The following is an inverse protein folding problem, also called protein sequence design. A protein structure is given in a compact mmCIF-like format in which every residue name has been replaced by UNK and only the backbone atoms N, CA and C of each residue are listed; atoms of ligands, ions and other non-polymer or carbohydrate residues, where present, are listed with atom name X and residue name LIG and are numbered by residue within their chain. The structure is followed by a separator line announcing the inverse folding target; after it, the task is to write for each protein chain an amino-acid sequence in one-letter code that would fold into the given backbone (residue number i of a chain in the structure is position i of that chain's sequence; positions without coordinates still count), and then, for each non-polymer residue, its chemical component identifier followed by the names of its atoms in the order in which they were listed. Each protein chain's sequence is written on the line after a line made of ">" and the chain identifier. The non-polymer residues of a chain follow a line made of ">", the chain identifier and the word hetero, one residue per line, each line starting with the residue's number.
data_IF_779670869071
#
_entry.id   IF_779670869071
#
_cell.length_a   1.000
_cell.length_b   1.000
_cell.length_c   1.000
_cell.angle_alpha   90.00
_cell.angle_beta   90.00
_cell.angle_gamma   90.00
#
_symmetry.space_group_name_H-M   'P 1'
#
loop_
_entity.id
_entity.type
_entity.pdbx_description
1 polymer ?
#
# COMPACT_ATOMS: atom_id res chain seq x y z
N UNK A 1 17.73 10.74 -61.79
CA UNK A 1 16.53 10.19 -61.91
C UNK A 1 17.31 9.48 -60.62
N UNK A 2 17.30 10.13 -59.17
CA UNK A 2 17.78 9.98 -57.87
C UNK A 2 16.70 9.14 -57.13
N UNK A 3 15.98 8.10 -57.37
CA UNK A 3 14.88 6.92 -56.45
C UNK A 3 15.70 6.89 -55.31
N UNK A 4 15.66 7.71 -53.59
CA UNK A 4 15.43 7.71 -52.39
C UNK A 4 14.66 6.61 -52.03
N UNK A 5 14.95 5.55 -51.38
CA UNK A 5 14.03 4.34 -50.65
C UNK A 5 13.05 5.36 -49.89
N UNK A 6 11.61 5.97 -49.91
CA UNK A 6 10.82 6.33 -48.89
C UNK A 6 11.33 5.34 -47.54
N UNK A 7 11.40 6.02 -46.33
CA UNK A 7 11.82 5.66 -45.05
C UNK A 7 10.71 5.48 -44.55
N UNK A 8 10.33 4.04 -44.43
CA UNK A 8 8.55 3.69 -43.91
C UNK A 8 8.68 3.83 -42.33
N UNK A 9 8.39 4.72 -41.56
CA UNK A 9 8.47 4.33 -40.08
C UNK A 9 8.21 2.49 -39.45
N UNK A 10 9.09 1.77 -38.99
CA UNK A 10 9.47 0.77 -38.27
C UNK A 10 8.11 0.90 -37.60
N UNK A 11 7.01 0.13 -37.35
CA UNK A 11 6.22 -0.29 -36.13
C UNK A 11 6.59 0.09 -34.95
N UNK A 12 6.40 1.11 -33.96
CA UNK A 12 7.12 0.87 -32.48
C UNK A 12 6.08 0.25 -32.22
N UNK A 13 7.04 -1.04 -31.81
CA UNK A 13 6.46 -1.90 -30.72
C UNK A 13 6.26 -1.47 -29.15
N UNK A 14 5.21 -1.32 -28.80
CA UNK A 14 4.56 -1.00 -27.40
C UNK A 14 5.23 -1.34 -26.72
N UNK A 15 6.26 -0.84 -25.42
CA UNK A 15 6.98 -0.85 -24.94
C UNK A 15 6.40 -2.23 -23.75
N UNK A 16 7.03 -3.08 -24.18
CA UNK A 16 6.64 -4.46 -22.71
C UNK A 16 6.34 -3.97 -21.47
N UNK A 17 5.46 -4.41 -21.24
CA UNK A 17 5.01 -3.59 -19.29
C UNK A 17 6.23 -4.35 -18.71
N UNK A 18 6.50 -3.61 -17.46
CA UNK A 18 7.78 -4.19 -17.08
C UNK A 18 7.06 -5.23 -15.84
N UNK A 19 5.56 -5.37 -16.00
CA UNK A 19 5.00 -6.49 -15.23
C UNK A 19 5.31 -7.86 -15.73
N UNK A 20 5.37 -7.99 -16.89
CA UNK A 20 5.57 -9.53 -18.13
C UNK A 20 6.42 -10.44 -16.82
N UNK A 21 7.61 -10.02 -16.14
CA UNK A 21 8.72 -10.59 -15.95
C UNK A 21 8.73 -10.37 -14.13
N UNK A 22 7.69 -10.40 -13.97
CA UNK A 22 7.54 -11.20 -12.56
C UNK A 22 6.96 -12.74 -12.17
N UNK A 23 7.96 -13.58 -12.51
CA UNK A 23 7.33 -14.73 -11.83
C UNK A 23 6.70 -14.76 -10.65
N UNK A 24 5.46 -15.51 -11.06
CA UNK A 24 4.73 -15.54 -9.83
C UNK A 24 5.31 -16.70 -8.72
N UNK A 25 6.18 -17.76 -9.15
CA UNK A 25 6.68 -17.98 -8.11
C UNK A 25 8.30 -17.43 -7.37
N UNK A 26 8.43 -16.20 -7.66
CA UNK A 26 9.11 -15.28 -7.15
C UNK A 26 8.66 -14.39 -5.94
N UNK A 27 7.59 -14.24 -6.11
CA UNK A 27 6.23 -14.06 -4.88
C UNK A 27 5.96 -15.04 -3.66
N UNK A 28 6.19 -16.37 -4.50
CA UNK A 28 5.79 -17.35 -3.66
C UNK A 28 6.93 -17.21 -2.03
N UNK A 29 7.94 -17.42 -2.36
CA UNK A 29 8.96 -17.86 -1.53
C UNK A 29 9.16 -16.33 -0.36
N UNK A 30 8.95 -15.33 -0.37
CA UNK A 30 9.12 -14.54 0.94
C UNK A 30 7.42 -14.92 1.29
N UNK A 31 6.45 -15.30 0.94
CA UNK A 31 5.55 -15.58 1.37
C UNK A 31 5.43 -16.82 2.54
N UNK A 32 6.10 -17.67 1.61
CA UNK A 32 5.95 -18.45 2.58
C UNK A 32 6.96 -18.81 3.84
N UNK A 33 8.22 -18.09 3.43
CA UNK A 33 8.76 -17.69 4.70
C UNK A 33 7.99 -16.59 5.89
N UNK A 34 7.27 -15.79 5.33
CA UNK A 34 6.40 -14.71 6.35
C UNK A 34 5.75 -15.86 7.27
N UNK A 35 4.75 -16.64 6.50
CA UNK A 35 3.58 -17.65 7.13
C UNK A 35 4.40 -18.42 8.35
N UNK A 36 5.92 -18.91 7.44
CA UNK A 36 6.45 -20.00 8.48
C UNK A 36 7.05 -19.20 9.76
N UNK A 37 7.28 -18.22 9.66
CA UNK A 37 7.76 -16.84 10.50
C UNK A 37 6.36 -16.93 11.49
N UNK A 38 5.49 -16.26 11.31
CA UNK A 38 4.63 -16.14 11.91
C UNK A 38 3.69 -17.44 12.98
N UNK A 39 3.64 -18.33 11.79
CA UNK A 39 3.23 -19.54 12.42
C UNK A 39 4.44 -20.37 13.39
N UNK A 40 5.48 -20.16 13.51
CA UNK A 40 6.60 -20.61 14.52
C UNK A 40 6.05 -19.49 15.41
N UNK A 41 6.17 -18.38 15.63
CA UNK A 41 6.19 -17.49 16.31
C UNK A 41 4.74 -17.68 17.19
N UNK A 42 3.97 -17.80 16.16
CA UNK A 42 1.90 -18.69 17.11
C UNK A 42 2.64 -19.85 18.12
N UNK A 43 3.06 -20.50 17.13
CA UNK A 43 3.50 -21.50 17.99
C UNK A 43 4.63 -21.99 19.29
N UNK A 44 5.08 -20.80 19.48
CA UNK A 44 6.25 -20.94 20.24
C UNK A 44 5.22 -20.13 21.41
N UNK A 45 4.58 -19.05 21.32
CA UNK A 45 4.16 -18.08 21.86
C UNK A 45 2.96 -18.08 22.48
N UNK A 46 2.21 -19.63 21.83
CA UNK A 46 0.96 -19.66 21.98
C UNK A 46 0.81 -20.16 23.18
N UNK A 47 0.21 -19.33 24.18
CA UNK A 47 0.23 -19.74 25.73
C UNK A 47 -1.66 -19.97 25.69
N UNK A 48 -2.02 -21.16 26.16
CA UNK A 48 -3.35 -21.48 26.07
C UNK A 48 -4.28 -20.95 27.35
N UNK A 49 -3.18 -20.39 28.49
CA UNK A 49 -3.65 -20.28 29.56
C UNK A 49 -3.76 -18.15 29.95
N UNK A 50 -3.38 -17.78 28.99
CA UNK A 50 -3.63 -16.87 28.41
C UNK A 50 -4.72 -16.32 27.37
N UNK A 51 -5.49 -17.37 26.58
CA UNK A 51 -6.49 -17.25 26.28
C UNK A 51 -8.07 -17.26 27.12
N UNK A 52 -7.92 -18.48 28.05
CA UNK A 52 -8.46 -18.97 29.07
C UNK A 52 -8.45 -17.95 30.29
N UNK A 53 -7.99 -16.96 30.84
CA UNK A 53 -7.78 -16.00 31.27
C UNK A 53 -8.28 -14.38 30.67
N UNK A 54 -9.01 -14.97 29.25
CA UNK A 54 -9.68 -13.44 28.84
C UNK A 54 -11.29 -13.91 29.14
N UNK A 55 -11.73 -12.67 30.56
CA UNK A 55 -13.06 -12.35 30.55
C UNK A 55 -13.62 -11.54 29.53
N UNK A 56 -14.81 -12.41 28.63
CA UNK A 56 -14.97 -11.27 27.33
C UNK A 56 -16.44 -10.46 28.62
N UNK A 57 -15.41 -9.09 28.56
CA UNK A 57 -16.22 -8.11 29.52
C UNK A 57 -16.62 -6.97 28.47
N UNK A 58 -17.42 -6.54 28.01
CA UNK A 58 -18.51 -5.25 28.04
C UNK A 58 -17.52 -4.08 27.75
N UNK A 59 -16.81 -3.65 28.32
CA UNK A 59 -15.49 -2.76 28.36
C UNK A 59 -14.29 -3.67 27.49
N UNK A 60 -14.14 -4.53 27.09
CA UNK A 60 -13.15 -5.22 26.08
C UNK A 60 -13.78 -4.77 24.86
N UNK A 61 -15.14 -5.13 24.54
CA UNK A 61 -16.30 -5.19 23.34
C UNK A 61 -16.11 -3.60 22.79
N UNK A 62 -16.38 -2.70 23.71
CA UNK A 62 -16.02 -1.16 23.66
C UNK A 62 -14.40 -1.14 22.90
N UNK A 63 -13.49 -1.02 23.74
CA UNK A 63 -12.31 -1.23 23.12
C UNK A 63 -11.94 -1.43 21.93
N UNK A 64 -12.38 -2.53 21.24
CA UNK A 64 -12.24 -3.07 19.88
C UNK A 64 -13.18 -2.31 19.62
N UNK A 65 -14.54 -1.71 19.37
CA UNK A 65 -15.14 -0.91 18.91
C UNK A 65 -14.93 0.32 18.31
N UNK A 66 -13.87 0.82 19.32
CA UNK A 66 -13.03 1.94 19.32
C UNK A 66 -11.82 1.83 18.44
N UNK A 67 -11.05 0.83 18.46
CA UNK A 67 -9.67 0.68 17.81
C UNK A 67 -10.47 0.88 16.45
N UNK A 68 -11.67 -0.19 16.11
CA UNK A 68 -12.29 -0.26 14.76
C UNK A 68 -12.76 1.19 14.14
N UNK A 69 -13.23 1.90 15.22
CA UNK A 69 -13.82 3.18 14.42
C UNK A 69 -12.86 4.23 14.00
N UNK A 70 -11.47 4.12 14.85
CA UNK A 70 -10.00 5.21 14.81
C UNK A 70 -9.88 4.02 13.33
N UNK A 71 -9.32 3.30 12.86
CA UNK A 71 -9.12 2.09 11.90
C UNK A 71 -9.91 2.74 10.50
N UNK A 72 -10.86 3.23 10.44
CA UNK A 72 -11.89 3.23 9.79
C UNK A 72 -10.99 5.16 9.58
N UNK A 73 -11.19 5.75 10.70
CA UNK A 73 -10.86 7.03 10.32
C UNK A 73 -9.97 7.76 9.95
N UNK A 74 -8.63 6.32 10.21
CA UNK A 74 -7.60 6.36 9.23
C UNK A 74 -7.13 6.30 8.00
N UNK A 75 -8.36 5.28 7.59
CA UNK A 75 -8.65 5.15 5.83
C UNK A 75 -9.31 6.85 5.52
N UNK A 76 -10.12 6.87 6.03
CA UNK A 76 -10.87 7.64 5.29
C UNK A 76 -9.73 9.48 5.69
N UNK A 77 -9.00 9.58 6.33
CA UNK A 77 -7.86 10.24 6.54
C UNK A 77 -7.08 10.74 5.32
N UNK A 78 -6.75 9.14 4.94
CA UNK A 78 -5.98 8.73 3.81
C UNK A 78 -6.79 9.03 2.28
N UNK A 79 -7.66 9.02 2.33
CA UNK A 79 -8.85 8.89 0.63
C UNK A 79 -8.57 10.50 0.95
N UNK A 80 -8.85 11.05 1.66
CA UNK A 80 -8.92 12.66 1.82
C UNK A 80 -7.78 13.26 1.17
N UNK A 81 -6.29 13.00 1.86
CA UNK A 81 -5.63 13.41 1.63
C UNK A 81 -4.65 12.95 0.31
N UNK A 82 -5.20 11.81 -0.27
CA UNK A 82 -5.15 11.39 -1.73
C UNK A 82 -6.04 12.34 -3.03
N UNK A 83 -7.04 12.55 -2.44
CA UNK A 83 -7.85 13.72 -3.48
C UNK A 83 -7.39 14.97 -3.38
N UNK A 84 -6.88 15.44 -2.35
CA UNK A 84 -6.05 16.78 -1.69
C UNK A 84 -4.37 16.77 -3.13
N UNK A 85 -3.92 15.57 -2.79
CA UNK A 85 -2.91 15.71 -3.56
C UNK A 85 -3.00 15.56 -5.15
N UNK A 86 -4.13 15.08 -5.45
CA UNK A 86 -4.32 14.62 -6.83
C UNK A 86 -5.33 16.11 -7.34
N UNK A 87 -5.34 17.26 -6.54
CA UNK A 87 -5.99 18.23 -7.01
C UNK A 87 -7.64 17.69 -7.11
N UNK A 88 -7.91 17.11 -6.49
CA UNK A 88 -9.38 16.45 -7.02
C UNK A 88 -9.72 15.53 -8.14
N UNK A 89 -8.54 15.12 -9.03
CA UNK A 89 -8.40 14.29 -10.16
C UNK A 89 -9.30 13.45 -9.98
N UNK A 90 -8.95 12.73 -8.89
CA UNK A 90 -9.61 11.28 -8.34
C UNK A 90 -10.89 11.48 -7.38
N UNK A 91 -11.95 10.79 -7.63
CA UNK A 91 -13.40 10.78 -7.01
C UNK A 91 -13.46 10.13 -5.92
N UNK A 92 -14.00 9.94 -5.24
CA UNK A 92 -14.08 9.36 -3.91
C UNK A 92 -14.31 7.60 -4.05
N UNK A 93 -14.82 7.34 -5.02
CA UNK A 93 -14.55 5.97 -5.28
C UNK A 93 -13.43 4.83 -6.01
N UNK A 94 -12.37 6.16 -6.47
CA UNK A 94 -11.17 5.87 -7.27
C UNK A 94 -10.23 5.68 -5.90
N UNK A 95 -10.11 7.05 -4.85
CA UNK A 95 -9.56 7.24 -4.28
C UNK A 95 -9.62 6.17 -3.00
N UNK A 96 -11.00 5.49 -2.81
CA UNK A 96 -10.73 4.70 -1.94
C UNK A 96 -10.74 3.23 -2.47
N UNK A 97 -10.76 3.10 -3.60
CA UNK A 97 -10.17 1.93 -4.73
C UNK A 97 -8.28 1.70 -4.81
N UNK A 98 -7.69 3.09 -4.68
CA UNK A 98 -6.49 3.06 -4.94
C UNK A 98 -6.01 2.84 -3.54
N UNK A 99 -6.60 3.32 -2.33
CA UNK A 99 -6.03 3.72 -1.08
C UNK A 99 -6.33 1.54 -0.46
N UNK A 100 -7.01 1.30 -0.60
CA UNK A 100 -7.35 -0.28 -0.14
C UNK A 100 -6.19 -1.35 -0.79
N UNK A 101 -6.26 -1.08 -2.32
CA UNK A 101 -5.25 -1.62 -3.04
C UNK A 101 -3.96 -1.28 -2.42
N UNK A 102 -3.44 -0.25 -2.05
CA UNK A 102 -2.52 -0.11 -2.15
C UNK A 102 -2.17 -0.57 -0.28
N UNK A 103 -2.67 -0.84 0.59
CA UNK A 103 -3.29 -1.17 2.04
C UNK A 103 -3.12 -3.08 1.59
N UNK A 104 -3.92 -3.53 1.14
CA UNK A 104 -3.81 -4.52 0.44
C UNK A 104 -2.43 -5.26 0.10
N UNK A 105 -1.65 -4.45 -0.93
CA UNK A 105 -0.48 -5.11 -2.07
C UNK A 105 0.34 -4.89 -0.33
N UNK A 106 0.39 -3.28 0.29
CA UNK A 106 1.67 -3.51 1.43
C UNK A 106 1.41 -4.48 2.53
N UNK A 107 0.58 -4.81 2.64
CA UNK A 107 0.34 -6.11 3.65
C UNK A 107 0.57 -7.63 2.54
N UNK A 108 0.33 -7.63 2.01
CA UNK A 108 0.76 -8.77 1.19
C UNK A 108 2.41 -8.95 0.97
N UNK A 109 2.56 -7.61 0.61
CA UNK A 109 4.28 -7.67 0.28
C UNK A 109 5.56 -7.55 1.38
N UNK A 110 6.29 -8.33 1.67
CA UNK A 110 7.04 -8.29 2.65
C UNK A 110 8.25 -7.12 2.50
N UNK A 111 8.16 -6.33 1.89
CA UNK A 111 8.94 -4.97 1.44
C UNK A 111 8.27 -4.06 1.23
N UNK A 112 9.08 -2.54 2.11
CA UNK A 112 8.37 -1.03 2.31
C UNK A 112 8.18 -0.68 0.80
N UNK A 113 8.94 -1.05 -0.27
CA UNK A 113 9.21 -0.45 -1.34
C UNK A 113 7.78 -1.02 -2.45
N UNK A 114 7.57 -2.42 -2.25
CA UNK A 114 6.32 -3.03 -2.62
C UNK A 114 5.01 -2.44 -2.91
N UNK A 115 4.51 -2.20 -1.96
CA UNK A 115 3.01 -1.31 -1.92
C UNK A 115 3.27 0.22 -2.83
N UNK A 116 4.32 0.72 -2.07
CA UNK A 116 4.54 2.26 -2.81
C UNK A 116 4.84 2.22 -4.40
N UNK A 117 5.44 1.33 -4.77
CA UNK A 117 5.60 1.01 -6.03
C UNK A 117 4.14 0.44 -7.07
N UNK A 118 3.21 -0.51 -6.27
CA UNK A 118 2.07 -0.80 -7.02
C UNK A 118 1.17 0.82 -6.39
N UNK A 119 1.15 1.28 -5.84
CA UNK A 119 -0.17 2.70 -5.25
C UNK A 119 0.70 3.60 -6.38
N UNK A 120 2.14 3.17 -7.37
CA UNK A 120 1.86 4.79 -8.27
C UNK A 120 1.47 4.18 -9.63
N UNK A 121 1.45 2.53 -9.95
CA UNK A 121 0.77 1.98 -10.88
C UNK A 121 -0.88 1.90 -10.80
N UNK A 122 -1.35 1.95 -9.36
CA UNK A 122 -3.06 2.15 -9.11
C UNK A 122 -3.31 3.61 -9.55
N UNK A 123 -2.69 4.83 -8.75
CA UNK A 123 -3.04 6.02 -9.02
C UNK A 123 -3.05 6.22 -10.61
N UNK A 124 -2.05 5.79 -11.29
CA UNK A 124 -1.79 6.30 -13.01
C UNK A 124 -3.02 5.42 -13.26
N UNK A 125 -3.25 4.24 -13.48
CA UNK A 125 -4.37 3.74 -14.21
C UNK A 125 -5.93 4.24 -14.07
N UNK A 126 -5.73 5.29 -12.68
CA UNK A 126 -6.94 6.38 -12.27
C UNK A 126 -6.88 7.19 -13.17
N UNK A 127 -6.17 7.59 -14.10
CA UNK A 127 -5.82 8.72 -15.39
C UNK A 127 -4.78 9.95 -14.67
N UNK A 128 -4.29 9.56 -13.71
CA UNK A 128 -3.22 11.00 -13.90
C UNK A 128 -2.18 10.11 -14.23
N UNK A 129 -1.03 11.23 -14.83
CA UNK A 129 0.60 10.74 -15.24
C UNK A 129 1.13 10.09 -14.76
N UNK A 130 2.23 9.67 -14.83
CA UNK A 130 2.97 8.41 -14.20
C UNK A 130 3.70 9.61 -12.77
N UNK A 131 4.40 10.47 -13.92
CA UNK A 131 5.31 11.21 -12.98
C UNK A 131 4.24 12.31 -11.78
N UNK A 132 3.42 12.23 -12.08
CA UNK A 132 2.14 13.08 -10.92
C UNK A 132 1.64 11.87 -9.74
N UNK A 133 1.91 10.77 -10.70
CA UNK A 133 1.24 9.64 -9.55
C UNK A 133 2.56 9.17 -9.13
N UNK A 134 3.60 9.48 -9.30
CA UNK A 134 4.80 9.15 -8.30
C UNK A 134 4.77 10.16 -7.45
N UNK A 135 5.08 11.31 -7.55
CA UNK A 135 4.60 12.46 -6.73
C UNK A 135 3.64 12.54 -5.37
N UNK A 136 2.60 11.82 -5.77
CA UNK A 136 1.66 11.72 -5.31
C UNK A 136 1.70 11.01 -4.00
N UNK A 137 2.07 9.76 -4.00
CA UNK A 137 2.40 8.52 -3.64
C UNK A 137 3.97 8.64 -2.50
N UNK A 138 4.70 9.44 -2.97
CA UNK A 138 5.91 9.48 -2.15
C UNK A 138 5.82 10.50 -1.49
N UNK A 139 4.53 12.00 -1.53
CA UNK A 139 4.43 12.98 -0.79
C UNK A 139 3.78 12.52 0.16
N UNK A 140 2.81 11.28 -0.36
CA UNK A 140 1.93 10.70 0.89
C UNK A 140 2.83 9.74 1.75
N UNK A 141 3.80 9.03 1.49
CA UNK A 141 4.92 8.28 2.32
C UNK A 141 5.45 9.00 3.15
N UNK A 142 5.98 10.49 2.75
CA UNK A 142 6.92 11.18 3.35
C UNK A 142 6.31 11.93 4.27
N UNK A 143 4.98 12.34 4.06
CA UNK A 143 3.93 12.81 5.42
C UNK A 143 3.98 11.60 6.67
N UNK A 144 3.83 10.42 6.19
CA UNK A 144 3.60 9.13 7.37
C UNK A 144 5.28 9.46 8.11
N UNK A 145 6.14 9.33 7.53
CA UNK A 145 7.52 9.33 7.98
C UNK A 145 7.53 10.67 9.06
N UNK A 146 7.21 11.49 8.22
CA UNK A 146 7.10 12.90 9.07
C UNK A 146 6.37 13.08 10.10
N UNK A 147 5.26 12.11 9.87
CA UNK A 147 4.36 12.30 11.53
C UNK A 147 5.12 11.39 13.10
N UNK A 148 5.98 10.46 12.18
CA UNK A 148 6.37 9.51 12.91
C UNK A 148 7.98 10.08 13.52
N UNK A 149 7.93 10.72 12.51
CA UNK A 149 9.51 11.77 13.28
C UNK A 149 9.08 12.84 14.55
N UNK A 150 7.86 13.46 14.21
CA UNK A 150 7.09 14.33 15.40
C UNK A 150 6.75 13.89 16.61
N UNK A 151 5.92 12.74 16.01
CA UNK A 151 5.06 12.08 17.69
C UNK A 151 6.04 11.31 17.99
N UNK A 152 7.07 10.64 17.64
CA UNK A 152 7.88 9.91 18.38
C UNK A 152 8.74 10.48 19.19
N UNK A 153 9.26 11.58 19.30
CA UNK A 153 9.66 12.12 20.77
C UNK A 153 8.77 12.99 20.97
N UNK A 154 7.70 13.37 21.10
CA UNK A 154 6.71 13.97 21.48
C UNK A 154 6.17 12.93 23.16
N UNK A 155 5.66 11.87 22.48
CA UNK A 155 5.50 10.55 23.37
C UNK A 155 6.35 10.22 24.37
N UNK A 156 7.77 10.41 24.28
CA UNK A 156 9.20 10.12 24.95
C UNK A 156 9.04 11.32 25.98
N UNK A 157 8.68 12.67 25.62
CA UNK A 157 8.59 13.76 26.40
C UNK A 157 7.61 13.81 27.59
N UNK A 158 6.76 12.96 27.34
CA UNK A 158 5.07 13.21 27.90
C UNK A 158 5.11 12.16 29.15
#
# INVERSE_FOLDING_TARGET
>A
MNNRPENTPEPQHPPKSPLSKIRLSNAFYPILIGLGAVGYMLWKDFDIQVFSGITFSWHMVFWLVMAVVFMFGRDIGYIIRIRILSNNQLSWRQAFRVIMLWEFTSAITPSAVGGTSVAIIYVHKEGISVGRSSAIVMLTSFLDELYFIVMFPLLILI
#
